data_IF_374061366373
#
_entry.id   IF_374061366373
#
_cell.length_a   1.000
_cell.length_b   1.000
_cell.length_c   1.000
_cell.angle_alpha   90.00
_cell.angle_beta   90.00
_cell.angle_gamma   90.00
#
_symmetry.space_group_name_H-M   'P 1'
#
loop_
_entity.id
_entity.type
_entity.pdbx_description
1 polymer ?
#
# COMPACT_ATOMS: atom_id res chain seq x y z
N UNK A 1 21.06 -2.01 -53.56
CA UNK A 1 21.14 -1.51 -52.73
C UNK A 1 20.11 -1.53 -51.60
N UNK A 2 21.13 -2.25 -50.57
CA UNK A 2 20.42 -2.50 -48.91
C UNK A 2 19.84 -1.19 -48.00
N UNK A 3 18.60 -0.55 -47.86
CA UNK A 3 18.46 0.54 -47.37
C UNK A 3 18.36 0.39 -46.02
N UNK A 4 19.64 1.01 -45.21
CA UNK A 4 20.01 0.96 -43.49
C UNK A 4 19.09 1.78 -43.12
N UNK A 5 18.05 0.72 -41.79
CA UNK A 5 17.23 1.52 -40.78
C UNK A 5 18.11 2.26 -39.32
N UNK A 6 17.76 3.33 -39.05
CA UNK A 6 18.43 3.15 -37.57
C UNK A 6 17.37 3.08 -36.43
N UNK A 7 18.31 1.94 -36.04
CA UNK A 7 17.55 1.34 -34.80
C UNK A 7 16.80 2.14 -33.69
N UNK A 8 17.26 3.12 -33.57
CA UNK A 8 16.05 4.07 -32.77
C UNK A 8 15.35 4.83 -32.71
N UNK A 9 15.42 5.30 -34.26
CA UNK A 9 14.46 6.60 -34.94
C UNK A 9 13.82 5.61 -35.73
N UNK A 10 13.75 4.84 -36.14
CA UNK A 10 13.24 3.99 -36.73
C UNK A 10 13.17 4.36 -38.61
N UNK A 11 13.84 5.46 -39.00
CA UNK A 11 14.47 6.35 -39.89
C UNK A 11 15.08 5.91 -41.10
N UNK A 12 15.07 5.57 -42.58
CA UNK A 12 15.18 4.53 -43.22
C UNK A 12 16.26 5.72 -44.00
N UNK A 13 18.00 5.54 -44.25
CA UNK A 13 18.88 6.61 -44.32
C UNK A 13 19.78 5.99 -45.51
N UNK A 14 19.95 6.54 -46.82
CA UNK A 14 20.64 5.99 -48.34
C UNK A 14 21.87 6.47 -47.74
N UNK A 15 23.25 5.44 -47.97
CA UNK A 15 24.78 5.47 -47.96
C UNK A 15 24.87 6.49 -49.07
N UNK A 16 24.02 7.66 -49.26
CA UNK A 16 24.76 8.50 -50.13
C UNK A 16 26.44 9.48 -50.06
N UNK A 17 26.71 8.79 -49.99
CA UNK A 17 28.51 9.53 -50.03
C UNK A 17 28.44 11.24 -48.78
N UNK A 18 28.10 10.94 -47.94
CA UNK A 18 27.99 11.82 -46.66
C UNK A 18 28.42 10.78 -45.48
N UNK A 19 29.75 11.55 -44.66
CA UNK A 19 30.49 10.65 -43.18
C UNK A 19 29.52 9.44 -42.70
N UNK A 20 30.03 9.12 -42.89
CA UNK A 20 29.61 7.42 -42.58
C UNK A 20 28.41 7.18 -41.27
N UNK A 21 27.96 6.37 -41.34
CA UNK A 21 27.08 6.11 -40.21
C UNK A 21 27.76 5.53 -39.19
N UNK A 22 27.90 6.29 -38.32
CA UNK A 22 28.79 5.87 -36.97
C UNK A 22 28.30 4.51 -36.64
N UNK A 23 29.11 3.42 -36.51
CA UNK A 23 28.78 1.76 -35.89
C UNK A 23 28.80 2.07 -34.16
N UNK A 24 28.38 1.14 -33.82
CA UNK A 24 28.51 0.88 -32.52
C UNK A 24 27.95 -0.62 -32.49
N UNK A 25 29.05 -1.35 -31.82
CA UNK A 25 28.78 -2.51 -31.21
C UNK A 25 27.52 -2.84 -30.37
N UNK A 26 26.75 -3.84 -30.57
CA UNK A 26 25.91 -4.46 -30.32
C UNK A 26 25.63 -4.84 -28.57
N UNK A 27 26.37 -5.51 -28.56
CA UNK A 27 27.32 -5.46 -27.26
C UNK A 27 27.83 -4.16 -26.35
N UNK A 28 28.31 -3.05 -27.21
CA UNK A 28 28.06 -1.62 -26.18
C UNK A 28 26.17 -0.95 -26.06
N UNK A 29 25.91 -1.56 -26.56
CA UNK A 29 24.59 -0.87 -26.74
C UNK A 29 23.56 -1.71 -25.52
N UNK A 30 24.12 -3.06 -25.33
CA UNK A 30 23.34 -3.89 -24.46
C UNK A 30 23.80 -3.23 -23.12
N UNK A 31 25.58 -3.24 -23.17
CA UNK A 31 26.24 -2.81 -21.72
C UNK A 31 25.12 -1.41 -21.32
N UNK A 32 24.98 -0.95 -21.99
CA UNK A 32 24.41 1.29 -22.34
C UNK A 32 22.93 0.47 -21.19
N UNK A 33 22.31 -0.19 -21.99
CA UNK A 33 20.81 -0.10 -21.97
C UNK A 33 20.66 -1.21 -20.53
N UNK A 34 21.39 -2.34 -20.27
CA UNK A 34 21.48 -3.08 -19.28
C UNK A 34 21.56 -2.09 -17.57
N UNK A 35 21.18 -1.57 -17.09
CA UNK A 35 22.10 -0.46 -16.29
C UNK A 35 21.18 -0.59 -14.98
N UNK A 36 22.36 -1.63 -13.88
CA UNK A 36 22.10 -1.29 -12.64
C UNK A 36 20.69 -1.92 -11.51
N UNK A 37 20.93 -2.86 -11.56
CA UNK A 37 20.63 -3.45 -10.09
C UNK A 37 22.30 -4.18 -9.65
N UNK A 38 22.86 -3.81 -8.94
CA UNK A 38 24.16 -4.31 -8.86
C UNK A 38 23.57 -5.62 -7.53
N UNK A 39 22.53 -5.48 -7.55
CA UNK A 39 21.90 -6.54 -6.46
C UNK A 39 20.87 -7.91 -6.62
N UNK A 40 21.05 -7.10 -7.95
CA UNK A 40 20.11 -8.48 -8.72
C UNK A 40 21.35 -9.73 -9.27
N UNK A 41 21.64 -10.06 -8.71
CA UNK A 41 22.97 -11.59 -8.66
C UNK A 41 22.10 -11.74 -10.45
N UNK A 42 23.11 -11.23 -11.17
CA UNK A 42 22.77 -11.14 -12.47
C UNK A 42 22.67 -12.84 -13.07
N UNK A 43 21.46 -13.30 -13.20
CA UNK A 43 20.98 -14.06 -14.08
C UNK A 43 21.98 -13.61 -15.19
N UNK A 44 23.58 -14.73 -15.63
CA UNK A 44 23.73 -14.64 -16.33
C UNK A 44 23.66 -15.42 -17.70
N UNK A 45 22.82 -14.04 -17.94
CA UNK A 45 22.31 -14.40 -19.72
C UNK A 45 23.34 -14.31 -20.20
N UNK A 46 24.41 -15.09 -20.26
CA UNK A 46 25.22 -15.31 -21.35
C UNK A 46 24.86 -15.10 -22.59
N UNK A 47 23.64 -14.21 -23.50
CA UNK A 47 23.63 -13.64 -24.54
C UNK A 47 24.88 -13.58 -25.16
N UNK A 48 25.69 -14.88 -25.80
CA UNK A 48 26.78 -14.82 -26.83
C UNK A 48 25.83 -13.62 -27.69
N UNK A 49 26.05 -13.10 -27.81
CA UNK A 49 26.19 -11.88 -29.23
C UNK A 49 27.56 -12.12 -29.76
N UNK A 50 27.58 -12.65 -31.38
CA UNK A 50 28.51 -12.82 -32.10
C UNK A 50 29.28 -11.58 -31.82
N UNK A 51 30.61 -11.30 -32.07
CA UNK A 51 31.55 -10.72 -31.45
C UNK A 51 31.40 -9.41 -32.05
N UNK A 52 30.68 -9.37 -33.59
CA UNK A 52 31.00 -8.39 -35.02
C UNK A 52 29.70 -7.96 -35.24
N UNK A 53 28.90 -8.48 -34.33
CA UNK A 53 27.18 -7.62 -34.30
C UNK A 53 27.47 -6.30 -34.57
N UNK A 54 27.35 -5.19 -35.62
CA UNK A 54 27.41 -3.14 -35.47
C UNK A 54 26.38 -3.37 -35.68
N UNK A 55 25.59 -2.18 -35.05
CA UNK A 55 24.12 -1.34 -35.38
C UNK A 55 24.73 -0.25 -35.56
N UNK A 56 23.91 0.22 -37.21
CA UNK A 56 24.18 1.30 -38.09
C UNK A 56 23.16 2.91 -36.99
N UNK A 57 23.86 4.07 -36.41
CA UNK A 57 23.39 4.95 -36.24
C UNK A 57 23.13 6.22 -37.16
N UNK A 58 21.84 7.15 -37.12
CA UNK A 58 22.23 8.19 -37.90
C UNK A 58 22.52 9.07 -37.26
N UNK A 59 23.08 10.10 -37.62
CA UNK A 59 23.91 11.29 -37.40
C UNK A 59 23.12 12.05 -36.30
N UNK A 60 21.87 12.20 -36.41
CA UNK A 60 21.25 12.40 -35.09
C UNK A 60 20.78 11.88 -33.62
N UNK A 61 21.46 10.30 -33.86
CA UNK A 61 20.86 9.70 -32.95
C UNK A 61 22.04 8.75 -32.61
N UNK A 62 23.13 9.58 -32.78
CA UNK A 62 24.61 9.00 -32.49
C UNK A 62 25.05 9.76 -31.54
N UNK A 63 24.55 11.27 -31.11
CA UNK A 63 25.01 12.13 -30.23
C UNK A 63 24.70 11.41 -29.04
N UNK A 64 23.81 11.16 -28.74
CA UNK A 64 22.70 10.42 -28.05
C UNK A 64 23.12 9.36 -27.00
N UNK A 65 24.10 8.26 -27.71
CA UNK A 65 25.44 7.58 -27.11
C UNK A 65 26.19 8.17 -26.16
N UNK A 66 26.80 9.37 -26.87
CA UNK A 66 27.51 9.94 -26.29
C UNK A 66 27.07 10.72 -24.77
N UNK A 67 26.10 10.76 -25.10
CA UNK A 67 25.21 11.50 -23.85
C UNK A 67 24.70 10.73 -22.90
N UNK A 68 24.37 9.29 -22.99
CA UNK A 68 23.82 8.31 -22.54
C UNK A 68 25.01 7.53 -21.97
N UNK A 69 26.51 7.55 -22.29
CA UNK A 69 27.91 7.04 -21.79
C UNK A 69 28.05 8.35 -20.80
N UNK A 70 27.65 9.42 -21.06
CA UNK A 70 28.24 10.58 -19.70
C UNK A 70 27.42 10.19 -18.68
N UNK A 71 26.25 10.28 -18.82
CA UNK A 71 25.13 10.27 -18.15
C UNK A 71 25.90 8.97 -16.91
N UNK A 72 25.73 7.91 -17.62
CA UNK A 72 26.21 6.62 -16.81
C UNK A 72 27.42 6.66 -16.10
N UNK A 73 28.33 7.35 -16.78
CA UNK A 73 29.71 7.74 -16.15
C UNK A 73 29.49 8.50 -14.54
N UNK A 74 28.34 9.32 -14.63
CA UNK A 74 28.00 10.07 -14.01
C UNK A 74 27.48 9.28 -12.72
N UNK A 75 26.73 8.63 -13.13
CA UNK A 75 25.90 7.57 -12.20
C UNK A 75 26.84 7.02 -11.82
N UNK A 76 27.80 6.49 -12.28
CA UNK A 76 28.78 5.33 -11.54
C UNK A 76 29.83 6.05 -10.41
N UNK A 77 30.07 7.39 -10.65
CA UNK A 77 30.77 8.35 -9.70
C UNK A 77 29.98 8.74 -8.37
N UNK A 78 28.87 8.80 -8.75
CA UNK A 78 27.78 9.04 -7.71
C UNK A 78 27.26 8.03 -6.40
N UNK A 79 27.22 6.81 -7.32
CA UNK A 79 27.32 5.21 -6.26
C UNK A 79 28.08 4.79 -5.60
N UNK A 80 29.68 5.45 -5.82
CA UNK A 80 31.16 5.26 -5.23
C UNK A 80 30.79 5.74 -4.41
N UNK A 81 31.02 7.53 -4.17
CA UNK A 81 30.79 8.63 -3.28
C UNK A 81 29.58 8.20 -2.38
N UNK A 82 28.35 7.81 -2.94
CA UNK A 82 27.43 6.87 -1.94
C UNK A 82 27.88 5.50 -0.96
N UNK A 83 28.63 4.71 -1.68
CA UNK A 83 29.31 3.64 -1.02
C UNK A 83 30.02 3.74 0.20
N UNK A 84 31.14 4.94 -0.29
CA UNK A 84 32.13 5.66 0.52
C UNK A 84 31.54 6.18 1.52
N UNK A 85 30.38 7.10 1.59
CA UNK A 85 30.11 7.99 3.08
C UNK A 85 29.25 6.72 3.84
N UNK A 86 28.39 5.60 3.12
CA UNK A 86 27.70 4.66 4.03
C UNK A 86 28.75 3.42 4.50
N UNK A 87 29.89 3.38 4.12
CA UNK A 87 30.96 3.24 4.77
C UNK A 87 31.68 4.09 6.13
N UNK A 88 31.69 4.90 5.94
CA UNK A 88 32.16 6.08 6.89
C UNK A 88 31.21 5.98 7.84
N UNK A 89 29.72 6.10 7.38
CA UNK A 89 28.58 6.10 8.74
C UNK A 89 28.90 5.09 9.39
N UNK A 90 29.10 3.65 8.58
CA UNK A 90 28.95 2.32 9.67
C UNK A 90 30.24 1.99 10.42
N UNK A 91 31.63 2.67 10.01
CA UNK A 91 32.85 3.18 10.72
C UNK A 91 32.76 3.70 12.13
N UNK A 92 32.14 5.00 11.94
CA UNK A 92 31.87 5.57 13.18
C UNK A 92 30.80 5.31 13.92
N UNK A 93 29.88 4.41 13.22
CA UNK A 93 28.88 3.70 14.45
C UNK A 93 29.40 2.55 15.25
N UNK A 94 30.21 1.99 14.73
CA UNK A 94 31.46 0.90 14.88
C UNK A 94 32.33 1.62 15.85
N UNK A 95 32.84 2.93 15.76
CA UNK A 95 33.82 3.38 16.87
C UNK A 95 33.47 3.66 17.65
N UNK A 96 31.99 4.18 17.78
CA UNK A 96 31.11 4.80 19.08
C UNK A 96 30.72 3.73 19.78
N UNK A 97 30.15 3.08 19.22
CA UNK A 97 29.28 1.90 19.46
C UNK A 97 30.76 0.70 20.70
N UNK A 98 32.11 1.11 20.22
CA UNK A 98 32.78 0.51 21.08
C UNK A 98 33.74 1.13 22.00
N UNK A 99 34.06 2.69 22.21
CA UNK A 99 34.20 3.12 23.16
C UNK A 99 33.32 3.56 24.37
N UNK A 100 32.15 3.47 24.34
CA UNK A 100 30.87 3.66 25.25
C UNK A 100 30.88 2.54 25.98
N UNK A 101 31.25 1.45 25.41
CA UNK A 101 30.59 0.38 26.55
C UNK A 101 32.13 -0.76 26.91
N UNK A 102 33.22 0.36 26.67
CA UNK A 102 34.04 0.02 28.19
C UNK A 102 33.83 0.19 29.35
N UNK A 103 32.94 -0.97 30.26
CA UNK A 103 33.01 -0.68 31.56
C UNK A 103 31.42 -0.36 32.20
N UNK A 104 30.70 0.22 31.92
CA UNK A 104 29.97 0.83 32.67
C UNK A 104 28.00 0.74 31.69
N UNK A 105 28.34 0.82 30.64
CA UNK A 105 27.10 0.72 29.85
C UNK A 105 25.86 -0.69 29.47
N UNK A 106 27.10 -1.47 29.71
CA UNK A 106 26.59 -2.90 29.55
C UNK A 106 26.02 -3.89 30.97
N UNK A 107 27.13 -3.34 31.96
CA UNK A 107 25.78 -3.59 33.29
C UNK A 107 24.57 -2.91 33.25
N UNK A 108 24.48 -1.84 32.67
CA UNK A 108 23.28 -1.40 32.96
C UNK A 108 22.29 -1.95 32.07
N UNK A 109 22.48 -2.18 30.78
CA UNK A 109 21.47 -2.77 29.69
C UNK A 109 21.63 -4.59 30.83
N UNK A 110 22.45 -5.26 30.87
CA UNK A 110 22.43 -6.54 31.69
C UNK A 110 21.38 -6.07 33.06
N UNK A 111 21.62 -5.24 33.58
CA UNK A 111 20.72 -4.71 34.80
C UNK A 111 19.29 -4.67 34.60
N UNK A 112 18.66 -4.03 33.56
CA UNK A 112 17.70 -3.49 32.98
C UNK A 112 17.10 -4.77 32.66
N UNK A 113 17.49 -5.51 31.64
CA UNK A 113 17.33 -7.27 31.31
C UNK A 113 16.98 -8.11 32.22
N UNK A 114 17.90 -8.04 33.47
CA UNK A 114 17.74 -9.00 34.54
C UNK A 114 15.98 -8.34 35.03
N UNK A 115 15.92 -7.24 35.61
CA UNK A 115 14.79 -6.61 36.15
C UNK A 115 13.74 -6.57 35.44
N UNK A 116 13.87 -6.44 34.80
CA UNK A 116 12.50 -7.27 33.41
C UNK A 116 12.06 -8.57 33.88
N UNK A 117 12.98 -8.96 33.59
CA UNK A 117 13.08 -10.63 33.83
C UNK A 117 12.53 -11.31 35.14
N UNK A 118 12.96 -10.54 36.26
CA UNK A 118 12.18 -10.63 37.59
C UNK A 118 11.30 -10.09 38.13
N UNK A 119 10.17 -9.27 37.09
CA UNK A 119 9.36 -8.29 37.46
C UNK A 119 8.24 -9.57 36.24
N UNK A 120 8.77 -9.89 35.32
CA UNK A 120 7.96 -11.06 34.38
C UNK A 120 7.87 -12.35 35.06
N UNK A 121 8.74 -12.73 35.60
CA UNK A 121 8.93 -14.64 36.61
C UNK A 121 7.83 -14.55 37.85
N UNK A 122 7.85 -12.99 38.52
CA UNK A 122 7.06 -13.35 40.08
C UNK A 122 5.54 -13.25 39.59
N UNK A 123 4.64 -13.51 38.49
CA UNK A 123 3.23 -13.44 38.10
C UNK A 123 2.68 -14.92 38.26
N UNK A 124 3.75 -15.69 38.23
CA UNK A 124 2.78 -17.44 38.22
C UNK A 124 2.86 -18.19 38.94
N UNK A 125 3.28 -18.12 40.39
CA UNK A 125 2.88 -18.82 41.12
C UNK A 125 3.03 -18.15 42.46
N UNK A 126 1.33 -18.59 42.99
CA UNK A 126 0.90 -18.30 43.72
C UNK A 126 0.56 -17.78 45.45
N UNK A 127 0.21 -16.60 45.48
CA UNK A 127 -0.52 -17.12 47.03
C UNK A 127 0.36 -16.48 48.29
N UNK A 128 0.25 -15.51 48.97
CA UNK A 128 0.36 -14.66 50.35
C UNK A 128 -0.41 -14.24 50.94
N UNK A 129 -1.76 -13.62 51.23
CA UNK A 129 -2.10 -13.46 52.60
C UNK A 129 -2.10 -12.01 53.16
N UNK A 130 -3.56 -11.59 53.08
CA UNK A 130 -4.03 -10.47 53.97
C UNK A 130 -3.02 -9.71 54.73
N UNK A 131 -3.13 -8.59 54.18
CA UNK A 131 -3.40 -7.51 54.95
C UNK A 131 -3.06 -5.95 54.23
N UNK A 132 -3.87 -5.57 53.59
CA UNK A 132 -4.06 -4.08 53.80
C UNK A 132 -5.49 -3.82 53.70
N UNK A 133 -6.48 -3.63 55.01
CA UNK A 133 -7.64 -2.83 55.43
C UNK A 133 -6.82 -1.33 55.10
N UNK A 134 -7.47 -0.74 54.36
CA UNK A 134 -8.22 0.79 54.37
C UNK A 134 -8.36 1.47 53.43
N UNK A 135 -9.73 1.61 53.55
CA UNK A 135 -10.42 2.78 52.96
C UNK A 135 -11.49 2.75 51.81
N UNK A 136 -12.75 1.87 52.35
CA UNK A 136 -14.13 2.42 51.29
C UNK A 136 -14.02 4.04 50.68
N UNK A 137 -14.12 3.88 49.35
CA UNK A 137 -14.48 4.98 48.75
C UNK A 137 -14.84 3.93 47.38
N UNK A 138 -16.59 3.91 47.85
CA UNK A 138 -17.74 3.44 46.71
C UNK A 138 -17.61 3.83 45.20
N UNK A 139 -16.57 3.54 44.60
CA UNK A 139 -16.66 3.86 42.96
C UNK A 139 -17.42 2.41 42.16
N UNK A 140 -18.63 2.46 42.03
CA UNK A 140 -19.02 1.59 41.13
C UNK A 140 -18.96 1.31 39.88
N UNK A 141 -17.90 0.47 39.48
CA UNK A 141 -17.82 0.92 37.99
C UNK A 141 -18.77 -0.86 37.57
N UNK A 142 -19.77 -0.24 36.85
CA UNK A 142 -20.41 -1.11 36.03
C UNK A 142 -19.42 -1.69 34.53
N UNK A 143 -18.98 -3.45 34.54
CA UNK A 143 -18.70 -3.83 33.81
C UNK A 143 -19.39 -4.09 32.95
N UNK A 144 -19.65 -3.53 31.64
CA UNK A 144 -20.25 -3.84 30.60
C UNK A 144 -19.22 -5.24 29.79
N UNK A 145 -19.44 -6.08 29.77
CA UNK A 145 -18.76 -7.61 29.15
C UNK A 145 -19.25 -7.19 27.55
N UNK A 146 -18.12 -6.85 27.14
CA UNK A 146 -18.52 -7.03 25.47
C UNK A 146 -17.44 -8.04 24.89
N UNK A 147 -18.20 -9.65 24.74
CA UNK A 147 -18.20 -10.74 24.23
C UNK A 147 -18.79 -10.15 22.42
N UNK A 148 -17.55 -9.58 21.42
CA UNK A 148 -17.12 -9.73 20.33
C UNK A 148 -15.88 -10.22 19.95
N UNK A 149 -16.43 -11.35 19.36
CA UNK A 149 -15.52 -12.93 18.65
C UNK A 149 -14.45 -12.21 18.04
N UNK A 150 -13.19 -12.36 17.94
CA UNK A 150 -12.19 -11.31 17.22
C UNK A 150 -11.60 -11.96 16.05
N UNK A 151 -12.77 -12.81 15.02
CA UNK A 151 -11.50 -13.45 14.64
C UNK A 151 -12.66 -12.85 13.09
N UNK A 152 -13.38 -12.08 12.57
CA UNK A 152 -13.77 -11.65 10.75
C UNK A 152 -14.14 -10.06 10.43
N UNK A 153 -13.86 -9.16 11.21
CA UNK A 153 -13.64 -7.85 11.08
C UNK A 153 -12.73 -7.41 10.85
N UNK A 154 -12.41 -7.45 9.22
CA UNK A 154 -11.21 -7.16 8.49
C UNK A 154 -11.95 -5.80 7.85
N UNK A 155 -11.58 -4.81 7.63
CA UNK A 155 -11.58 -3.38 7.07
C UNK A 155 -13.10 -2.79 6.90
N UNK A 156 -13.90 -3.70 7.51
CA UNK A 156 -15.70 -2.90 7.10
C UNK A 156 -15.82 -1.16 8.52
N UNK A 157 -14.76 -1.17 9.41
CA UNK A 157 -14.78 -0.51 10.07
C UNK A 157 -14.93 0.68 9.57
N UNK A 158 -14.27 0.99 8.60
CA UNK A 158 -13.88 2.27 7.54
C UNK A 158 -14.60 2.62 6.57
N UNK A 159 -15.63 1.59 6.23
CA UNK A 159 -16.12 1.56 5.12
C UNK A 159 -18.02 1.37 5.35
N UNK A 160 -18.09 1.56 6.65
CA UNK A 160 -19.39 1.24 7.20
C UNK A 160 -20.59 2.08 7.05
N UNK A 161 -20.01 3.25 7.15
CA UNK A 161 -21.14 4.33 6.94
C UNK A 161 -21.77 4.40 6.25
N UNK A 162 -22.62 3.18 5.15
CA UNK A 162 -23.59 2.91 4.47
C UNK A 162 -24.63 1.94 4.55
N UNK A 163 -24.93 1.77 5.89
CA UNK A 163 -26.53 1.44 6.63
C UNK A 163 -26.42 1.74 8.15
N UNK A 164 -27.94 2.56 7.80
CA UNK A 164 -28.70 3.02 8.41
C UNK A 164 -28.43 4.60 9.22
N UNK A 165 -29.17 5.18 8.76
CA UNK A 165 -29.76 6.39 9.50
C UNK A 165 -31.31 6.15 9.19
N UNK A 166 -32.09 6.22 9.97
CA UNK A 166 -33.96 6.18 10.03
C UNK A 166 -34.53 7.43 9.23
N UNK A 167 -35.17 7.18 8.52
CA UNK A 167 -36.03 8.17 8.45
C UNK A 167 -37.52 7.72 8.78
N UNK A 168 -38.22 7.98 9.92
CA UNK A 168 -39.27 7.83 10.53
C UNK A 168 -40.44 8.24 10.38
N UNK A 169 -41.34 7.65 9.96
CA UNK A 169 -42.89 8.12 10.46
C UNK A 169 -43.39 9.55 9.55
N UNK A 170 -43.89 9.48 8.64
CA UNK A 170 -45.16 10.13 7.89
C UNK A 170 -46.17 9.48 7.60
N UNK A 171 -47.02 9.02 8.36
CA UNK A 171 -48.62 8.24 8.36
C UNK A 171 -49.50 8.99 7.67
N UNK A 172 -49.62 7.70 6.31
CA UNK A 172 -51.16 8.18 5.86
C UNK A 172 -51.87 7.41 5.53
N UNK A 173 -52.50 6.34 6.29
CA UNK A 173 -54.10 5.35 5.82
C UNK A 173 -54.03 3.91 4.47
N UNK A 174 -54.20 3.36 5.32
CA UNK A 174 -55.14 2.56 4.63
C UNK A 174 -55.72 2.30 3.82
N UNK A 175 -56.09 1.79 2.24
CA UNK A 175 -56.98 1.02 1.79
C UNK A 175 -56.77 -0.68 1.81
N UNK A 176 -58.24 -0.92 1.84
CA UNK A 176 -58.22 -2.32 2.16
C UNK A 176 -57.92 -3.63 0.58
N UNK A 177 -58.00 -4.92 1.02
CA UNK A 177 -57.83 -5.56 -0.32
C UNK A 177 -57.77 -6.99 0.09
N UNK A 178 -58.72 -7.85 0.91
CA UNK A 178 -59.20 -9.25 0.28
C UNK A 178 -58.01 -10.52 1.35
N UNK A 179 -58.11 -11.35 2.11
CA UNK A 179 -59.04 -12.24 2.16
C UNK A 179 -58.72 -13.95 1.29
N UNK A 180 -57.88 -14.35 1.76
CA UNK A 180 -57.61 -16.01 1.48
C UNK A 180 -57.72 -16.13 2.74
N UNK A 181 -58.80 -17.27 3.15
CA UNK A 181 -59.06 -18.35 3.83
C UNK A 181 -57.95 -19.40 3.49
N UNK A 182 -57.70 -20.47 4.43
CA UNK A 182 -56.36 -21.50 4.09
C UNK A 182 -56.28 -22.72 4.98
N UNK A 183 -56.82 -22.90 5.69
CA UNK A 183 -57.15 -24.07 7.17
C UNK A 183 -56.08 -25.37 6.18
N UNK A 184 -54.64 -25.74 6.83
CA UNK A 184 -54.45 -27.01 6.84
C UNK A 184 -53.79 -27.84 7.67
N UNK A 185 -54.23 -28.38 8.71
CA UNK A 185 -53.76 -29.17 9.65
C UNK A 185 -52.96 -30.61 9.20
N UNK A 186 -52.08 -30.91 10.22
CA UNK A 186 -51.58 -32.15 10.62
C UNK A 186 -50.35 -32.26 9.70
N UNK A 187 -49.67 -32.64 10.27
CA UNK A 187 -48.62 -33.94 10.46
C UNK A 187 -47.24 -33.56 11.40
N UNK A 188 -46.60 -34.02 12.11
CA UNK A 188 -45.41 -34.52 12.73
C UNK A 188 -44.57 -35.47 12.03
N UNK A 189 -43.56 -35.01 10.93
CA UNK A 189 -42.48 -35.84 10.56
C UNK A 189 -41.41 -35.46 11.33
N UNK A 190 -40.83 -36.46 11.59
CA UNK A 190 -39.66 -36.74 11.81
C UNK A 190 -38.61 -36.39 10.88
N UNK A 191 -37.95 -35.21 10.84
CA UNK A 191 -36.85 -34.55 10.10
C UNK A 191 -35.35 -35.27 10.45
N UNK A 192 -34.95 -36.20 9.89
CA UNK A 192 -33.57 -36.92 10.33
C UNK A 192 -32.74 -35.70 9.98
N UNK A 193 -32.13 -35.49 10.46
CA UNK A 193 -30.56 -34.89 10.85
C UNK A 193 -30.14 -35.16 9.12
N UNK A 194 -30.35 -34.83 7.99
CA UNK A 194 -29.15 -34.90 6.60
C UNK A 194 -28.47 -34.27 6.94
N UNK A 195 -27.04 -34.74 7.50
CA UNK A 195 -26.08 -33.84 6.86
C UNK A 195 -26.08 -34.05 5.41
N UNK A 196 -26.59 -32.79 5.02
CA UNK A 196 -25.89 -33.01 3.30
C UNK A 196 -24.60 -32.65 2.96
N UNK A 197 -23.57 -32.89 2.99
CA UNK A 197 -22.20 -32.47 2.88
C UNK A 197 -22.01 -31.49 1.43
N UNK A 198 -22.25 -30.31 1.91
CA UNK A 198 -22.24 -29.01 1.66
C UNK A 198 -21.27 -29.14 -0.09
N UNK A 199 -21.75 -29.39 -1.29
CA UNK A 199 -21.29 -29.64 -2.53
C UNK A 199 -20.54 -28.46 -2.35
N UNK A 200 -19.22 -28.59 -2.38
CA UNK A 200 -17.94 -27.60 -2.40
C UNK A 200 -18.47 -26.57 -3.88
N UNK A 201 -18.58 -25.44 -3.54
CA UNK A 201 -19.09 -24.50 -4.60
C UNK A 201 -17.63 -23.92 -5.25
N UNK A 202 -17.35 -24.90 -6.56
CA UNK A 202 -16.35 -24.58 -7.52
C UNK A 202 -16.16 -22.94 -7.13
N UNK A 203 -14.98 -22.55 -6.72
CA UNK A 203 -15.19 -20.81 -6.55
C UNK A 203 -14.86 -20.35 -8.11
N UNK A 204 -15.59 -19.58 -8.42
CA UNK A 204 -15.32 -19.50 -10.35
C UNK A 204 -14.15 -18.90 -9.82
N UNK A 205 -13.20 -18.83 -10.51
CA UNK A 205 -11.61 -18.18 -10.48
C UNK A 205 -11.89 -17.25 -11.10
N UNK A 206 -12.24 -15.99 -10.38
CA UNK A 206 -12.42 -14.89 -11.44
C UNK A 206 -10.27 -14.39 -11.11
N UNK A 207 -10.20 -13.73 -12.41
CA UNK A 207 -8.86 -13.49 -12.71
C UNK A 207 -8.58 -12.73 -11.81
N UNK A 208 -7.29 -13.26 -10.88
CA UNK A 208 -6.79 -12.61 -10.08
C UNK A 208 -5.65 -11.24 -10.74
N UNK A 209 -6.46 -10.23 -10.52
CA UNK A 209 -6.45 -8.43 -10.80
C UNK A 209 -5.23 -8.78 -9.91
N UNK A 210 -3.68 -8.46 -10.26
CA UNK A 210 -2.69 -8.10 -9.66
C UNK A 210 -2.54 -7.16 -8.47
N UNK A 211 -2.78 -7.51 -7.36
CA UNK A 211 -2.85 -6.09 -6.31
C UNK A 211 -2.08 -5.57 -6.75
N UNK A 212 -2.33 -4.18 -6.63
CA UNK A 212 -0.64 -2.95 -6.50
C UNK A 212 0.07 -3.66 -6.00
N UNK A 213 1.56 -3.52 -6.50
CA UNK A 213 2.31 -4.09 -6.21
C UNK A 213 3.16 -3.28 -5.03
N UNK A 214 2.81 -3.27 -3.87
CA UNK A 214 3.93 -2.79 -2.43
C UNK A 214 3.69 -1.15 -2.51
N UNK A 215 3.16 -0.20 -3.57
CA UNK A 215 3.20 0.69 -3.03
C UNK A 215 2.80 1.67 -2.04
N UNK A 216 3.55 1.88 -1.25
CA UNK A 216 2.76 2.71 0.08
C UNK A 216 3.09 4.23 0.14
N UNK A 217 3.29 4.48 -1.60
CA UNK A 217 3.77 5.79 -1.43
C UNK A 217 2.75 6.70 -2.49
N UNK A 218 2.53 8.08 -1.71
CA UNK A 218 1.32 9.04 -3.00
C UNK A 218 2.33 9.16 -4.03
N UNK A 219 1.18 8.94 -5.18
CA UNK A 219 1.91 9.57 -6.11
C UNK A 219 2.24 11.23 -6.36
N UNK A 220 3.34 11.53 -6.89
CA UNK A 220 3.84 12.93 -6.94
C UNK A 220 3.13 13.89 -8.34
N UNK A 221 2.31 14.50 -7.95
CA UNK A 221 1.35 15.06 -9.06
C UNK A 221 0.89 16.57 -9.83
N UNK A 222 1.23 16.83 -11.06
CA UNK A 222 1.37 17.53 -11.19
C UNK A 222 0.46 18.91 -11.20
N UNK A 223 -0.60 18.45 -10.98
CA UNK A 223 -2.26 18.92 -10.71
C UNK A 223 -1.88 20.08 -9.11
N UNK A 224 -2.31 20.79 -9.37
CA UNK A 224 -2.17 21.56 -7.87
C UNK A 224 -3.36 21.12 -7.18
N UNK A 225 -3.55 20.33 -5.87
CA UNK A 225 -4.50 20.22 -4.83
C UNK A 225 -4.88 18.62 -5.17
N UNK A 226 -4.40 18.06 -6.68
CA UNK A 226 -4.83 16.71 -6.61
C UNK A 226 -3.94 15.72 -5.43
N UNK A 227 -4.61 14.66 -4.84
CA UNK A 227 -3.82 13.72 -4.11
C UNK A 227 -4.24 12.35 -4.61
N UNK A 228 -3.20 11.34 -5.04
CA UNK A 228 -3.55 10.45 -5.48
C UNK A 228 -2.57 9.35 -4.62
N UNK A 229 -3.24 8.41 -4.22
CA UNK A 229 -2.65 6.93 -3.08
C UNK A 229 -3.06 5.94 -3.21
N UNK A 230 -2.33 5.03 -3.00
CA UNK A 230 -2.84 3.65 -2.93
C UNK A 230 -4.17 2.90 -1.74
N UNK A 231 -5.00 2.92 -2.01
CA UNK A 231 -5.79 2.30 -1.22
C UNK A 231 -6.11 0.59 -1.33
N UNK A 232 -6.59 -0.18 -0.62
CA UNK A 232 -6.70 -1.47 -0.34
C UNK A 232 -6.93 -2.97 -1.36
N UNK A 233 -7.51 -2.27 -2.51
CA UNK A 233 -7.32 -2.62 -3.63
C UNK A 233 -7.10 -2.30 -4.83
N UNK A 234 -7.21 -0.95 -5.08
CA UNK A 234 -6.79 -0.17 -6.34
C UNK A 234 -6.16 1.06 -6.10
N UNK A 235 -6.46 2.17 -6.65
CA UNK A 235 -6.18 4.04 -6.13
C UNK A 235 -7.04 4.82 -5.68
N UNK A 236 -6.93 5.28 -5.05
CA UNK A 236 -8.10 6.71 -4.33
C UNK A 236 -7.20 7.89 -4.83
N UNK A 237 -7.99 8.63 -4.93
CA UNK A 237 -7.70 10.40 -5.06
C UNK A 237 -9.05 11.30 -4.34
N UNK A 238 -7.76 12.41 -4.14
CA UNK A 238 -8.66 13.42 -3.11
C UNK A 238 -8.73 14.36 -4.53
N UNK A 239 -9.54 15.63 -4.66
CA UNK A 239 -9.61 16.64 -5.27
C UNK A 239 -10.65 17.60 -4.80
N UNK A 240 -10.69 18.92 -4.81
CA UNK A 240 -11.43 20.23 -4.87
C UNK A 240 -12.45 19.75 -3.64
N UNK A 241 -12.04 18.97 -2.79
CA UNK A 241 -12.92 18.72 -1.73
C UNK A 241 -13.70 16.94 -1.57
N UNK A 242 -13.59 16.30 -2.74
CA UNK A 242 -14.16 15.21 -2.98
C UNK A 242 -13.18 14.10 -2.93
N UNK A 243 -14.01 13.04 -2.59
CA UNK A 243 -13.03 11.57 -2.74
C UNK A 243 -13.78 10.77 -3.63
N UNK A 244 -12.47 10.27 -4.71
CA UNK A 244 -12.74 9.44 -5.51
C UNK A 244 -12.21 7.98 -5.25
N UNK A 245 -12.98 6.79 -5.96
CA UNK A 245 -12.32 5.72 -5.84
C UNK A 245 -12.14 5.26 -7.37
N UNK A 246 -10.68 4.42 -7.73
CA UNK A 246 -11.26 4.23 -8.93
C UNK A 246 -12.02 3.13 -9.17
N UNK A 247 -12.08 3.19 -10.56
CA UNK A 247 -13.68 2.04 -11.35
C UNK A 247 -12.64 1.47 -12.29
N UNK A 248 -12.49 2.23 -13.42
CA UNK A 248 -12.12 1.13 -14.35
C UNK A 248 -10.60 2.02 -15.09
N UNK A 249 -9.96 1.21 -15.93
CA UNK A 249 -8.62 1.59 -16.51
C UNK A 249 -8.93 1.64 -17.70
N UNK A 250 -8.93 3.08 -17.96
CA UNK A 250 -9.05 3.36 -20.10
C UNK A 250 -7.68 3.24 -20.98
N UNK A 251 -7.84 3.44 -22.23
CA UNK A 251 -6.75 3.38 -22.78
C UNK A 251 -5.31 4.18 -22.61
N UNK A 252 -6.05 5.17 -21.76
CA UNK A 252 -4.47 6.62 -22.07
C UNK A 252 -5.11 7.14 -20.69
N UNK A 253 -5.92 6.45 -19.69
CA UNK A 253 -6.37 7.19 -18.39
C UNK A 253 -7.06 6.22 -17.30
N UNK A 254 -7.43 6.34 -16.82
CA UNK A 254 -7.81 5.88 -15.12
C UNK A 254 -8.77 6.85 -15.15
N UNK A 255 -10.19 6.13 -14.95
CA UNK A 255 -11.39 6.59 -14.53
C UNK A 255 -11.60 6.54 -13.33
N UNK A 256 -11.87 7.56 -11.82
CA UNK A 256 -12.15 7.46 -10.52
C UNK A 256 -13.29 7.41 -10.57
N UNK A 257 -14.41 7.47 -9.57
CA UNK A 257 -15.65 7.75 -9.15
C UNK A 257 -15.95 8.22 -8.28
N UNK A 258 -16.30 9.23 -7.56
CA UNK A 258 -17.12 9.88 -6.58
C UNK A 258 -17.40 8.52 -5.28
N UNK A 259 -17.25 8.63 -4.24
CA UNK A 259 -17.41 7.85 -3.42
C UNK A 259 -19.18 7.49 -3.08
N UNK A 260 -19.41 8.49 -2.92
CA UNK A 260 -21.15 8.54 -2.65
C UNK A 260 -22.01 8.49 -4.02
N UNK A 261 -21.50 7.96 -5.29
CA UNK A 261 -22.20 7.32 -6.40
C UNK A 261 -23.30 6.65 -5.99
N UNK A 262 -23.41 5.44 -5.06
CA UNK A 262 -24.85 4.70 -4.86
C UNK A 262 -25.49 5.78 -3.96
N UNK A 263 -25.16 7.06 -3.52
CA UNK A 263 -26.26 8.06 -3.51
C UNK A 263 -26.46 9.01 -4.68
N UNK A 264 -26.80 8.32 -5.65
CA UNK A 264 -26.64 9.37 -6.82
C UNK A 264 -25.51 10.31 -7.32
N UNK A 265 -24.40 10.29 -6.41
CA UNK A 265 -23.34 11.09 -7.14
C UNK A 265 -22.52 10.43 -8.72
N UNK A 266 -22.62 11.39 -9.82
CA UNK A 266 -22.09 11.26 -11.27
C UNK A 266 -20.91 12.03 -10.96
N UNK A 267 -20.35 12.36 -10.06
CA UNK A 267 -19.04 12.66 -10.08
C UNK A 267 -17.97 12.08 -10.91
N UNK A 268 -17.20 12.40 -11.67
CA UNK A 268 -15.87 11.49 -12.14
C UNK A 268 -14.62 12.26 -12.34
N UNK A 269 -13.18 11.67 -12.29
CA UNK A 269 -12.05 12.11 -12.11
C UNK A 269 -11.52 11.69 -13.11
N UNK A 270 -11.11 12.13 -13.96
CA UNK A 270 -10.14 11.02 -15.22
C UNK A 270 -9.13 11.69 -15.10
N UNK A 271 -8.02 10.47 -14.62
CA UNK A 271 -6.34 10.77 -14.58
C UNK A 271 -5.63 10.37 -15.26
N UNK A 272 -4.49 10.46 -15.72
CA UNK A 272 -3.16 10.44 -16.92
C UNK A 272 -3.17 9.14 -16.79
N UNK A 273 -2.72 7.91 -17.15
CA UNK A 273 -1.60 6.43 -17.59
C UNK A 273 -1.35 6.63 -16.23
N UNK A 274 -0.21 7.37 -16.13
CA UNK A 274 0.75 7.45 -14.83
C UNK A 274 0.07 8.04 -13.10
N UNK A 275 -1.03 8.46 -13.24
CA UNK A 275 -1.60 9.15 -12.71
C UNK A 275 -1.39 10.68 -11.89
N UNK A 276 -0.60 11.07 -12.69
CA UNK A 276 0.18 12.35 -12.31
C UNK A 276 -0.48 14.01 -12.48
N UNK A 277 -1.23 13.35 -13.17
CA UNK A 277 -2.55 14.74 -13.60
C UNK A 277 -3.71 14.72 -13.77
N UNK A 278 -4.53 15.62 -14.44
CA UNK A 278 -5.58 15.52 -15.09
C UNK A 278 -6.13 15.09 -16.32
N UNK A 279 -6.74 13.89 -16.79
CA UNK A 279 -6.84 13.93 -18.52
C UNK A 279 -8.06 14.87 -18.74
N UNK A 280 -8.62 15.74 -18.08
CA UNK A 280 -9.92 16.29 -18.69
C UNK A 280 -10.36 17.02 -17.17
N UNK A 281 -10.41 18.45 -17.43
CA UNK A 281 -10.23 19.40 -16.33
C UNK A 281 -12.09 19.16 -15.80
N UNK A 282 -12.82 19.70 -17.30
CA UNK A 282 -14.20 19.13 -16.86
C UNK A 282 -15.26 18.66 -16.12
N UNK A 283 -14.48 17.34 -16.34
CA UNK A 283 -15.46 16.48 -15.25
C UNK A 283 -14.84 16.42 -13.85
N UNK A 284 -13.73 17.23 -13.68
CA UNK A 284 -13.34 17.93 -12.27
C UNK A 284 -14.52 18.60 -11.33
N UNK A 285 -15.25 19.24 -12.05
CA UNK A 285 -16.05 20.19 -11.40
C UNK A 285 -16.99 20.01 -10.39
N UNK A 286 -17.45 20.70 -10.04
CA UNK A 286 -18.55 20.81 -8.63
C UNK A 286 -19.91 20.32 -8.64
N UNK A 287 -20.09 20.99 -9.93
CA UNK A 287 -21.55 20.87 -10.78
C UNK A 287 -21.60 19.63 -11.24
N UNK A 288 -20.96 18.41 -11.21
CA UNK A 288 -20.89 17.52 -11.40
C UNK A 288 -20.90 16.11 -10.28
N UNK A 289 -21.04 17.06 -9.14
CA UNK A 289 -21.28 16.20 -8.15
C UNK A 289 -22.68 16.67 -7.72
N UNK A 290 -23.68 15.80 -7.02
CA UNK A 290 -24.81 15.92 -6.34
C UNK A 290 -24.86 16.20 -5.30
N UNK A 291 -23.86 16.13 -4.26
CA UNK A 291 -23.66 16.95 -3.16
C UNK A 291 -22.81 18.29 -2.53
N UNK A 292 -22.22 18.62 -1.83
CA UNK A 292 -21.22 19.74 -1.34
C UNK A 292 -20.01 19.00 -1.16
N UNK A 293 -18.56 19.90 -1.53
CA UNK A 293 -17.37 19.11 -1.11
C UNK A 293 -17.33 19.11 0.34
N UNK A 294 -16.42 17.85 0.78
CA UNK A 294 -16.35 17.70 2.40
C UNK A 294 -14.61 17.77 2.72
N UNK A 295 -14.20 18.15 2.86
CA UNK A 295 -12.81 18.93 2.57
C UNK A 295 -12.08 17.74 4.31
N UNK A 296 -13.27 18.36 5.08
CA UNK A 296 -12.82 17.18 6.19
C UNK A 296 -12.88 16.23 6.22
N UNK A 297 -13.69 15.21 5.78
CA UNK A 297 -14.08 13.89 5.46
C UNK A 297 -12.98 13.54 4.21
N UNK A 298 -12.59 14.33 3.48
CA UNK A 298 -11.51 13.61 2.37
C UNK A 298 -9.94 14.00 3.13
N UNK A 299 -9.72 14.87 4.30
CA UNK A 299 -8.41 15.38 5.47
C UNK A 299 -8.63 14.08 6.29
N UNK A 300 -9.56 13.39 6.39
CA UNK A 300 -9.70 12.09 7.77
C UNK A 300 -8.91 11.10 6.81
N UNK A 301 -9.75 10.58 5.56
CA UNK A 301 -9.63 9.21 4.65
C UNK A 301 -7.74 9.38 4.59
N UNK A 302 -7.08 10.59 4.17
CA UNK A 302 -6.18 10.71 3.63
C UNK A 302 -5.07 10.52 5.04
N UNK A 303 -5.69 11.21 5.82
CA UNK A 303 -4.68 10.83 7.23
C UNK A 303 -5.02 9.53 7.74
N UNK A 304 -5.72 8.82 7.62
CA UNK A 304 -6.01 7.24 7.93
C UNK A 304 -5.02 6.42 6.72
N UNK A 305 -5.16 7.03 5.54
CA UNK A 305 -4.15 6.41 5.14
C UNK A 305 -2.68 6.34 5.05
N UNK A 306 -2.36 7.60 5.14
CA UNK A 306 -0.80 8.19 5.55
C UNK A 306 -0.60 7.46 7.39
N UNK A 307 -1.56 7.17 8.23
CA UNK A 307 -1.28 6.37 9.16
C UNK A 307 -1.04 5.31 8.54
N UNK A 308 -1.66 4.26 7.83
CA UNK A 308 -1.10 3.36 7.33
C UNK A 308 0.08 3.01 6.34
N UNK A 309 0.19 4.27 5.89
CA UNK A 309 1.33 3.98 5.31
C UNK A 309 2.48 4.12 6.38
N UNK A 310 2.58 5.24 6.77
CA UNK A 310 3.70 5.38 7.80
C UNK A 310 4.18 3.68 8.77
N UNK A 311 2.93 3.26 9.29
CA UNK A 311 2.67 2.14 9.79
C UNK A 311 3.64 1.30 9.61
N UNK A 312 3.45 0.42 7.90
CA UNK A 312 3.84 -0.41 6.68
C UNK A 312 5.38 -0.29 6.81
N UNK A 313 6.05 1.00 6.65
CA UNK A 313 7.01 1.57 6.95
C UNK A 313 7.95 1.97 7.44
N UNK A 314 7.63 2.41 8.94
CA UNK A 314 8.33 2.50 10.15
C UNK A 314 8.28 1.54 11.06
N UNK A 315 9.52 1.87 11.93
CA UNK A 315 9.76 0.85 13.46
C UNK A 315 9.88 1.12 14.18
N UNK A 316 9.38 2.79 14.72
CA UNK A 316 8.61 3.23 15.32
C UNK A 316 7.89 2.90 16.48
N UNK A 317 7.87 3.27 17.43
CA UNK A 317 6.49 3.19 18.42
C UNK A 317 5.17 3.44 18.13
N UNK A 318 4.30 2.73 18.13
CA UNK A 318 2.65 2.94 17.40
C UNK A 318 2.01 4.29 18.14
N UNK A 319 2.36 4.69 19.38
CA UNK A 319 2.42 5.87 20.28
C UNK A 319 2.92 7.26 18.79
N UNK A 320 4.46 7.14 18.89
CA UNK A 320 5.42 7.96 18.12
C UNK A 320 4.38 8.32 16.63
N UNK A 321 4.18 7.38 15.92
CA UNK A 321 3.04 7.45 14.62
C UNK A 321 2.11 8.12 15.07
N UNK A 322 0.85 7.60 15.49
CA UNK A 322 0.24 8.19 15.84
C UNK A 322 0.45 9.39 16.59
N UNK A 323 0.73 9.88 17.22
CA UNK A 323 1.25 11.32 17.62
C UNK A 323 1.45 12.35 16.55
N UNK A 324 2.59 11.89 15.48
CA UNK A 324 3.45 12.78 14.49
C UNK A 324 2.05 12.82 13.42
N UNK A 325 1.13 11.68 13.73
CA UNK A 325 0.07 12.03 12.45
C UNK A 325 -1.20 12.30 12.95
N UNK A 326 -1.22 12.65 14.05
CA UNK A 326 -2.47 13.70 14.58
C UNK A 326 -1.83 15.28 14.71
N UNK A 327 -0.84 15.50 15.03
CA UNK A 327 0.33 16.52 14.95
C UNK A 327 -0.27 17.39 13.72
N UNK A 328 0.04 16.79 12.68
CA UNK A 328 -0.63 17.17 10.53
C UNK A 328 -1.98 17.47 10.79
N UNK A 329 -3.23 16.64 11.47
CA UNK A 329 -4.29 16.71 11.12
C UNK A 329 -4.92 18.34 11.98
N UNK A 330 -5.75 18.89 10.81
CA UNK A 330 -6.55 20.40 11.38
C UNK A 330 -7.14 19.70 12.74
N UNK A 331 -7.74 20.91 13.49
CA UNK A 331 -7.93 20.43 14.96
C UNK A 331 -9.70 20.04 14.67
N UNK A 332 -10.18 20.80 13.73
CA UNK A 332 -11.78 20.31 13.08
C UNK A 332 -11.79 19.00 12.84
N UNK A 333 -10.88 18.22 12.28
CA UNK A 333 -10.41 17.16 11.78
C UNK A 333 -10.87 16.00 12.82
N UNK A 334 -9.76 16.43 13.58
CA UNK A 334 -9.35 15.69 15.28
C UNK A 334 -9.97 15.07 15.81
N UNK A 335 -11.87 15.91 15.81
CA UNK A 335 -13.17 15.71 16.27
C UNK A 335 -13.67 14.31 15.67
N UNK A 336 -13.18 13.80 14.56
CA UNK A 336 -14.02 13.28 13.92
C UNK A 336 -13.42 11.63 13.62
N UNK A 337 -11.90 11.95 13.95
CA UNK A 337 -11.11 10.32 14.50
C UNK A 337 -12.00 9.61 15.28
N UNK A 338 -11.76 7.96 14.72
CA UNK A 338 -12.11 7.51 15.56
C UNK A 338 -11.40 7.12 16.79
N UNK A 339 -11.60 6.49 18.16
CA UNK A 339 -10.92 6.55 19.43
C UNK A 339 -9.81 5.78 18.96
N UNK A 340 -8.57 6.75 20.22
CA UNK A 340 -6.94 6.47 19.83
C UNK A 340 -6.43 5.09 19.30
N UNK A 341 -7.75 3.93 20.43
CA UNK A 341 -7.32 2.33 20.60
C UNK A 341 -7.98 2.25 19.71
N UNK A 342 -8.75 2.53 19.15
CA UNK A 342 -8.97 1.93 16.70
C UNK A 342 -8.11 2.51 16.16
N UNK A 343 -7.15 3.25 16.46
CA UNK A 343 -6.51 3.54 15.87
C UNK A 343 -5.02 3.16 15.85
N UNK A 344 -4.69 2.87 16.89
CA UNK A 344 -3.59 1.45 17.42
C UNK A 344 -3.80 0.51 16.68
N UNK A 345 -5.15 -0.37 16.76
CA UNK A 345 -4.99 -1.59 16.34
C UNK A 345 -5.11 -1.41 14.69
N UNK A 346 -5.41 0.02 14.14
CA UNK A 346 -5.25 0.08 12.70
C UNK A 346 -3.61 -0.48 12.29
N UNK A 347 -2.84 0.89 13.33
CA UNK A 347 -1.44 0.76 13.03
C UNK A 347 -1.13 -0.71 13.16
N UNK A 348 -0.89 -1.31 14.28
CA UNK A 348 -0.85 -2.84 14.66
C UNK A 348 -1.26 -3.77 13.48
N UNK A 349 -2.10 -4.00 12.63
CA UNK A 349 -2.90 -4.56 11.73
C UNK A 349 -1.72 -4.01 10.26
N UNK A 350 -2.09 -3.04 10.54
CA UNK A 350 -1.07 -2.77 9.25
C UNK A 350 0.02 -2.85 9.24
N UNK A 351 1.02 -3.13 10.15
CA UNK A 351 2.54 -3.90 10.49
C UNK A 351 2.58 -5.33 10.68
N UNK A 352 1.93 -5.66 11.00
CA UNK A 352 1.29 -7.69 10.80
C UNK A 352 1.25 -7.99 9.15
N UNK A 353 0.68 -6.96 8.48
CA UNK A 353 0.09 -7.37 7.10
C UNK A 353 1.53 -6.84 6.15
N UNK A 354 2.13 -6.41 6.63
CA UNK A 354 3.27 -5.63 6.14
C UNK A 354 4.45 -6.76 6.54
N UNK A 355 4.63 -7.26 7.35
CA UNK A 355 5.40 -8.49 7.82
C UNK A 355 5.14 -9.74 6.97
N UNK A 356 3.90 -10.29 6.88
CA UNK A 356 3.53 -11.42 5.95
C UNK A 356 3.40 -10.98 4.36
N UNK A 357 3.42 -10.32 3.55
CA UNK A 357 3.61 -9.79 2.68
C UNK A 357 5.48 -10.33 2.51
N UNK A 358 5.93 -9.67 3.27
CA UNK A 358 7.64 -10.00 3.02
C UNK A 358 7.94 -11.72 2.99
N UNK A 359 7.42 -12.33 3.80
CA UNK A 359 7.61 -13.51 4.39
C UNK A 359 7.17 -14.34 3.19
N UNK A 360 6.25 -14.34 2.10
CA UNK A 360 5.92 -15.07 1.39
C UNK A 360 6.54 -14.71 -0.06
N UNK A 361 7.48 -13.61 -0.06
CA UNK A 361 8.39 -13.03 -1.38
C UNK A 361 9.41 -14.17 -1.48
N UNK A 362 9.81 -14.60 -0.23
CA UNK A 362 11.19 -15.23 0.11
C UNK A 362 10.66 -17.01 -0.34
N UNK A 363 10.18 -17.44 -1.59
CA UNK A 363 10.37 -19.49 -1.29
C UNK A 363 11.41 -19.19 -1.57
N UNK A 364 12.41 -20.16 -0.91
CA UNK A 364 13.70 -20.72 -1.29
C UNK A 364 13.63 -21.99 -2.54
N UNK A 365 14.03 -21.52 -3.76
CA UNK A 365 13.99 -22.29 -4.37
C UNK A 365 15.45 -23.14 -4.03
N UNK A 366 15.12 -24.06 -3.41
CA UNK A 366 16.19 -25.71 -2.92
C UNK A 366 15.48 -26.34 -3.85
N UNK A 367 16.16 -26.47 -5.16
CA UNK A 367 15.87 -27.25 -5.91
C UNK A 367 16.86 -28.44 -5.34
N UNK A 368 15.85 -29.59 -5.02
CA UNK A 368 16.57 -30.53 -4.66
C UNK A 368 17.24 -31.24 -6.12
N UNK A 369 19.06 -31.12 -6.29
CA UNK A 369 19.42 -31.77 -7.20
C UNK A 369 19.30 -33.58 -6.93
N UNK A 370 18.74 -33.91 -8.04
CA UNK A 370 18.71 -35.56 -7.79
C UNK A 370 20.32 -36.07 -8.30
N UNK A 371 20.78 -36.81 -7.95
CA UNK A 371 21.92 -37.81 -7.98
C UNK A 371 21.80 -38.78 -9.14
N UNK A 372 22.28 -38.16 -10.35
CA UNK A 372 22.75 -39.26 -11.85
C UNK A 372 23.36 -40.18 -11.11
#
# INVERSE_FOLDING_TARGET
>A
MSNQVCLLCSRVFSNIGYKFPQKIRLKTLHKLLTLCHHNYKSLNSEYEFDGDETINLCVNCYPLFGTMEEIRRQISLLEEEMGSKINQIQAIIREKSSSQLENNGMEKIVQIRDMIFRLTARNDEEELVENLALHDDEVQVKEEHDLIDPLEVGDQFFLADNRNSYSEAASVDRAEGEEMDGLIDGEEDDTAFCIIPSSQKRSRESPRTMAPTSACHEVSTQTPGLKVFPASKNYAAIYKGFYYVHQKTGVDKHIMRCTRHNRGCHGKLHLTANYESLASTALAGAENHSHPAEPDYCELKYSVWKLKSAAKSSLEPTSAILAEQLANVSVEVQGSFPKISSLQRVVQRSRAASRLCKQTGSTPDSLVELPS
#
